data_IF_722398966987
#
_entry.id   IF_722398966987
#
_cell.length_a   1.000
_cell.length_b   1.000
_cell.length_c   1.000
_cell.angle_alpha   90.00
_cell.angle_beta   90.00
_cell.angle_gamma   90.00
#
_symmetry.space_group_name_H-M   'P 1'
#
loop_
_entity.id
_entity.type
_entity.pdbx_description
1 polymer ?
#
# COMPACT_ATOMS: atom_id res chain seq x y z
N UNK A 1 -0.02 22.30 21.18
CA UNK A 1 -1.22 21.87 20.52
C UNK A 1 -1.17 20.85 19.72
N UNK A 2 -2.29 19.75 20.10
CA UNK A 2 -2.92 18.20 19.90
C UNK A 2 -3.01 18.72 18.66
N UNK A 3 -2.50 18.05 17.65
CA UNK A 3 -2.92 17.90 16.31
C UNK A 3 -3.75 16.94 16.33
N UNK A 4 -5.44 17.42 16.36
CA UNK A 4 -6.60 16.70 16.29
C UNK A 4 -6.79 15.84 14.54
N UNK A 5 -6.76 14.92 15.29
CA UNK A 5 -6.60 14.03 13.95
C UNK A 5 -8.30 13.13 13.37
N UNK A 6 -8.36 13.70 12.74
CA UNK A 6 -10.21 12.72 12.28
C UNK A 6 -10.34 11.97 11.73
N UNK A 7 -11.09 11.25 12.55
CA UNK A 7 -11.06 10.22 11.87
C UNK A 7 -12.54 10.07 11.56
N UNK A 8 -12.26 9.85 9.84
CA UNK A 8 -13.11 10.00 9.25
C UNK A 8 -13.95 8.27 9.20
N UNK A 9 -15.18 8.10 8.80
CA UNK A 9 -15.73 6.73 8.84
C UNK A 9 -15.82 6.18 7.27
N UNK A 10 -14.57 6.03 6.84
CA UNK A 10 -14.25 5.20 5.27
C UNK A 10 -15.13 4.64 4.67
N UNK A 11 -16.36 5.05 5.21
CA UNK A 11 -17.85 4.27 4.76
C UNK A 11 -18.56 5.20 4.12
N UNK A 12 -18.27 6.44 4.17
CA UNK A 12 -18.95 7.75 4.10
C UNK A 12 -18.22 8.75 3.55
N UNK A 13 -16.78 7.98 2.76
CA UNK A 13 -16.29 8.92 1.61
C UNK A 13 -16.70 8.68 0.16
N UNK A 14 -17.39 9.15 -0.98
CA UNK A 14 -17.23 9.41 -1.79
C UNK A 14 -16.62 9.90 -2.98
N UNK A 15 -17.05 9.79 -4.55
CA UNK A 15 -16.27 11.02 -5.38
C UNK A 15 -16.90 11.94 -5.10
N UNK A 16 -17.90 12.43 -4.97
CA UNK A 16 -19.15 13.42 -4.90
C UNK A 16 -18.60 14.28 -3.01
N UNK A 17 -18.20 13.81 -2.33
CA UNK A 17 -18.02 14.48 -1.00
C UNK A 17 -16.69 14.27 -0.67
N UNK A 18 -15.63 13.80 -1.33
CA UNK A 18 -13.80 13.95 -0.58
C UNK A 18 -13.54 14.60 -0.62
N UNK A 19 -13.78 15.67 -1.39
CA UNK A 19 -13.00 17.56 -1.38
C UNK A 19 -13.27 17.60 -0.08
N UNK A 20 -14.96 18.16 0.23
CA UNK A 20 -15.49 18.87 1.68
C UNK A 20 -14.77 18.01 2.60
N UNK A 21 -14.79 16.67 2.80
CA UNK A 21 -14.56 15.37 3.57
C UNK A 21 -12.96 15.39 4.31
N UNK A 22 -12.27 15.79 3.32
CA UNK A 22 -10.93 16.11 3.52
C UNK A 22 -9.97 17.65 3.45
N UNK A 23 -11.28 18.71 3.38
CA UNK A 23 -10.93 19.90 3.21
C UNK A 23 -10.04 19.85 4.73
N UNK A 24 -8.68 21.02 4.23
CA UNK A 24 -8.16 21.64 5.59
C UNK A 24 -7.10 19.99 6.16
N UNK A 25 -6.94 18.94 5.41
CA UNK A 25 -6.06 17.13 5.72
C UNK A 25 -4.71 18.23 5.41
N UNK A 26 -3.81 17.58 6.18
CA UNK A 26 -2.22 18.08 5.48
C UNK A 26 -1.68 16.37 5.37
N UNK A 27 -2.35 15.90 5.43
CA UNK A 27 -1.34 14.49 5.15
C UNK A 27 -2.80 13.18 5.55
N UNK A 28 -2.71 12.45 4.82
CA UNK A 28 -3.38 10.63 4.77
C UNK A 28 -2.88 9.96 4.89
N UNK A 29 -3.73 9.10 6.14
CA UNK A 29 -3.05 7.94 6.15
C UNK A 29 -4.52 7.07 6.39
N UNK A 30 -3.36 5.73 5.49
CA UNK A 30 -4.54 4.47 5.07
C UNK A 30 -3.55 2.81 6.27
N UNK A 31 -4.35 3.04 8.00
CA UNK A 31 -3.89 1.81 7.89
C UNK A 31 -4.03 0.50 7.51
N UNK A 32 -3.03 -0.57 8.16
CA UNK A 32 -3.84 -1.53 7.69
C UNK A 32 -4.75 -2.10 8.81
N UNK A 33 -5.52 -3.53 8.08
CA UNK A 33 -6.65 -3.97 8.64
C UNK A 33 -7.29 -5.54 7.74
N UNK A 34 -8.30 -5.82 7.80
CA UNK A 34 -8.84 -7.10 7.59
C UNK A 34 -9.80 -6.65 6.96
N UNK A 35 -10.78 -7.46 5.81
CA UNK A 35 -12.06 -7.59 5.40
C UNK A 35 -12.18 -6.36 4.32
N UNK A 36 -13.00 -6.52 3.69
CA UNK A 36 -13.91 -5.90 2.93
C UNK A 36 -14.11 -4.56 3.18
N UNK A 37 -14.59 -3.82 4.34
CA UNK A 37 -15.29 -2.79 4.96
C UNK A 37 -14.19 -1.17 4.70
N UNK A 38 -15.67 -0.78 3.99
CA UNK A 38 -14.77 0.59 3.50
C UNK A 38 -13.72 0.52 2.82
N UNK A 39 -13.47 -0.45 1.83
CA UNK A 39 -12.30 -0.52 0.66
C UNK A 39 -12.48 0.92 -0.39
N UNK A 40 -13.49 1.05 -0.84
CA UNK A 40 -13.97 1.95 -1.77
C UNK A 40 -13.56 2.93 -1.01
N UNK A 41 -14.08 3.85 -0.06
CA UNK A 41 -14.00 4.86 0.52
C UNK A 41 -12.41 5.00 0.78
N UNK A 42 -11.52 3.88 1.15
CA UNK A 42 -9.82 4.36 1.21
C UNK A 42 -9.22 4.53 -0.10
N UNK A 43 -9.52 3.46 -1.27
CA UNK A 43 -9.29 3.78 -2.38
C UNK A 43 -9.57 5.41 -3.25
N UNK A 44 -10.63 5.80 -2.72
CA UNK A 44 -11.10 7.20 -3.17
C UNK A 44 -10.38 8.15 -2.45
N UNK A 45 -9.81 7.84 -1.11
CA UNK A 45 -9.07 8.95 -0.36
C UNK A 45 -7.75 8.62 -1.17
N UNK A 46 -7.17 7.69 -1.06
CA UNK A 46 -5.49 7.33 -1.72
C UNK A 46 -5.64 7.73 -2.94
N UNK A 47 -6.79 7.79 -4.07
CA UNK A 47 -6.60 8.74 -5.38
C UNK A 47 -6.99 10.12 -4.99
N UNK A 48 -7.56 10.60 -4.31
CA UNK A 48 -7.66 11.97 -4.02
C UNK A 48 -6.35 12.81 -3.28
N UNK A 49 -5.46 11.48 -2.14
CA UNK A 49 -4.31 12.68 -2.19
C UNK A 49 -3.22 12.30 -3.17
N UNK A 50 -3.24 11.06 -3.87
CA UNK A 50 -2.26 11.31 -5.11
C UNK A 50 -2.29 12.23 -6.29
N UNK A 51 -3.90 12.49 -6.40
CA UNK A 51 -3.82 13.71 -7.28
C UNK A 51 -4.10 14.96 -7.36
N UNK A 52 -4.07 15.15 -5.72
CA UNK A 52 -4.21 16.92 -5.14
C UNK A 52 -2.67 16.80 -4.40
N UNK A 53 -1.78 15.85 -4.54
CA UNK A 53 -0.40 16.35 -4.00
C UNK A 53 -0.26 16.11 -2.24
N UNK A 54 -1.48 15.35 -1.82
CA UNK A 54 -1.57 15.19 -0.35
C UNK A 54 -0.95 14.48 0.04
N UNK A 55 0.14 14.18 0.80
CA UNK A 55 0.84 13.85 1.84
C UNK A 55 0.41 12.62 2.23
N UNK A 56 0.59 11.45 1.79
CA UNK A 56 0.16 10.01 1.91
C UNK A 56 0.84 8.76 2.64
N UNK A 57 0.39 7.81 3.62
CA UNK A 57 1.18 6.96 4.16
C UNK A 57 -0.13 5.48 4.00
N UNK A 58 0.33 4.58 3.22
CA UNK A 58 -0.09 3.85 3.13
C UNK A 58 0.63 2.48 4.06
N UNK A 59 -0.54 1.69 5.21
CA UNK A 59 0.38 0.64 5.38
C UNK A 59 -0.58 -0.80 5.85
N UNK A 60 0.59 -1.54 5.25
CA UNK A 60 -0.06 -2.80 5.19
C UNK A 60 -1.53 -2.86 4.14
N UNK A 61 -2.73 -3.39 4.29
CA UNK A 61 -3.76 -3.19 3.65
C UNK A 61 -4.05 -1.72 3.01
N UNK A 62 -3.53 -1.43 3.21
CA UNK A 62 -3.36 0.29 2.74
C UNK A 62 -2.43 0.61 1.58
N UNK A 63 -1.14 -0.09 2.06
CA UNK A 63 0.11 -0.36 0.81
C UNK A 63 -0.83 -1.17 -0.58
N UNK A 64 -1.77 -2.06 -0.13
CA UNK A 64 -2.56 -3.14 -1.29
C UNK A 64 -3.71 -2.42 -1.66
N UNK A 65 -4.21 -1.50 -1.21
CA UNK A 65 -5.43 -0.01 -1.19
C UNK A 65 -5.04 0.37 -2.51
N UNK A 66 -3.00 1.41 -2.21
CA UNK A 66 -2.55 1.66 -3.10
C UNK A 66 -2.21 1.35 -4.62
N UNK A 67 -1.82 0.28 -4.36
CA UNK A 67 -1.58 -0.47 -5.24
C UNK A 67 -2.36 -0.69 -6.16
N UNK A 68 -3.37 -1.22 -5.71
CA UNK A 68 -4.72 -1.36 -6.71
C UNK A 68 -5.58 -0.10 -7.26
N UNK A 69 -5.10 0.77 -6.50
CA UNK A 69 -6.11 2.55 -6.88
C UNK A 69 -5.18 2.72 -7.84
N UNK A 70 -3.69 2.24 -7.83
CA UNK A 70 -2.32 3.10 -8.90
C UNK A 70 -3.11 2.37 -10.44
N UNK A 71 -3.22 0.95 -10.25
CA UNK A 71 -3.58 0.03 -11.16
C UNK A 71 -4.69 0.15 -12.01
N UNK A 72 -5.47 0.54 -11.60
CA UNK A 72 -7.02 1.18 -12.10
C UNK A 72 -6.69 2.12 -12.59
N UNK A 73 -6.30 3.19 -12.13
CA UNK A 73 -6.45 5.11 -12.43
C UNK A 73 -5.67 5.13 -13.40
N UNK A 74 -3.66 4.61 -13.15
CA UNK A 74 -2.95 5.06 -13.82
C UNK A 74 -2.42 4.31 -14.82
N UNK A 75 -2.24 2.98 -14.66
CA UNK A 75 -1.83 1.61 -15.26
C UNK A 75 -3.21 1.29 -16.14
N UNK A 76 -4.24 1.91 -16.20
CA UNK A 76 -5.74 1.36 -17.41
C UNK A 76 -5.98 -0.15 -16.60
N UNK A 77 -5.55 -0.49 -15.53
CA UNK A 77 -6.19 -2.03 -15.36
C UNK A 77 -7.18 -2.22 -14.88
N UNK A 78 -8.04 -1.88 -15.47
CA UNK A 78 -9.64 -1.63 -14.98
C UNK A 78 -10.05 -2.86 -14.20
N UNK A 79 -10.78 -3.17 -13.41
CA UNK A 79 -10.91 -3.66 -12.54
C UNK A 79 -9.72 -4.96 -11.70
N UNK A 80 -8.18 -4.54 -11.75
CA UNK A 80 -7.26 -4.75 -11.04
C UNK A 80 -7.81 -5.07 -9.51
N UNK A 81 -7.37 -5.46 -8.72
CA UNK A 81 -7.80 -6.31 -7.42
C UNK A 81 -6.80 -7.39 -6.61
N UNK A 82 -7.33 -7.26 -5.35
CA UNK A 82 -6.72 -8.71 -4.49
C UNK A 82 -7.11 -9.70 -4.92
N UNK A 83 -6.31 -11.12 -5.04
CA UNK A 83 -7.18 -12.26 -5.32
C UNK A 83 -8.18 -12.31 -3.47
N UNK A 84 -7.72 -11.88 -2.92
CA UNK A 84 -8.26 -12.11 -1.16
C UNK A 84 -9.66 -11.09 -1.66
N UNK A 85 -9.94 -10.32 -2.19
CA UNK A 85 -10.99 -9.31 -2.81
C UNK A 85 -11.90 -9.65 -3.67
N UNK A 86 -11.39 -10.28 -4.49
CA UNK A 86 -11.99 -11.01 -5.92
C UNK A 86 -10.81 -11.94 -6.38
N UNK A 87 -10.95 -12.96 -6.14
CA UNK A 87 -10.67 -14.29 -6.99
C UNK A 87 -10.65 -14.27 -8.28
N UNK A 88 -11.66 -14.00 -8.81
CA UNK A 88 -11.70 -14.31 -9.93
C UNK A 88 -11.14 -12.38 -10.92
N UNK A 89 -10.36 -11.62 -10.51
CA UNK A 89 -9.54 -10.34 -10.79
C UNK A 89 -9.53 -10.86 -12.11
N UNK A 90 -8.92 -9.98 -13.30
CA UNK A 90 -8.38 -10.06 -14.52
C UNK A 90 -6.82 -10.04 -14.17
N UNK A 91 -6.89 -9.17 -12.78
CA UNK A 91 -5.72 -8.50 -13.24
C UNK A 91 -5.08 -8.74 -11.65
N UNK A 92 -4.59 -9.56 -10.94
CA UNK A 92 -4.66 -9.70 -9.46
C UNK A 92 -3.04 -8.92 -9.49
N UNK A 93 -3.25 -8.02 -8.89
CA UNK A 93 -1.94 -6.65 -8.70
C UNK A 93 -1.51 -7.11 -7.58
N UNK A 94 -2.36 -7.59 -6.36
CA UNK A 94 -2.25 -8.26 -4.87
C UNK A 94 -2.55 -9.99 -5.05
N UNK A 95 -1.70 -10.77 -4.74
CA UNK A 95 -1.47 -12.22 -4.47
C UNK A 95 -0.93 -12.62 -3.72
N UNK A 96 -1.67 -14.32 -3.38
CA UNK A 96 -1.15 -15.28 -2.34
C UNK A 96 0.62 -14.89 -3.08
N UNK A 97 1.58 -15.58 -2.52
CA UNK A 97 2.53 -16.24 -3.00
C UNK A 97 2.83 -17.52 -4.01
N UNK A 98 3.42 -17.59 -4.67
CA UNK A 98 3.53 -18.68 -5.51
C UNK A 98 3.60 -20.10 -4.72
N UNK A 99 4.47 -20.08 -3.73
CA UNK A 99 4.68 -20.59 -2.64
C UNK A 99 4.12 -21.33 -1.64
N UNK A 100 3.05 -20.39 -1.44
CA UNK A 100 1.44 -20.71 -0.46
C UNK A 100 0.75 -21.55 -1.17
N UNK A 101 0.50 -22.54 -0.68
CA UNK A 101 -0.43 -23.17 -0.86
C UNK A 101 -1.80 -23.30 -0.06
N UNK A 102 -2.85 -23.05 -1.11
CA UNK A 102 -3.81 -23.24 -0.30
C UNK A 102 -4.46 -23.47 0.96
N UNK A 103 -4.17 -25.11 0.51
CA UNK A 103 -4.43 -26.02 1.47
C UNK A 103 -3.68 -26.32 2.90
N UNK A 104 -2.51 -24.94 3.19
CA UNK A 104 -1.97 -25.17 4.35
C UNK A 104 -1.94 -23.46 4.99
N UNK A 105 -3.61 -23.37 4.36
CA UNK A 105 -3.71 -21.59 5.30
C UNK A 105 -3.16 -21.10 6.91
N UNK A 106 -3.05 -22.01 7.12
CA UNK A 106 -2.11 -22.14 9.06
C UNK A 106 -0.89 -21.59 8.75
N UNK A 107 -0.37 -21.90 7.53
CA UNK A 107 1.52 -21.91 7.68
C UNK A 107 1.44 -20.75 6.57
N UNK A 108 0.79 -19.88 6.04
CA UNK A 108 0.90 -19.68 4.72
C UNK A 108 1.50 -17.57 5.29
N UNK A 109 0.64 -17.44 6.40
CA UNK A 109 0.69 -15.87 7.20
C UNK A 109 2.58 -15.46 7.11
N UNK A 110 3.39 -14.36 6.63
CA UNK A 110 4.21 -14.22 7.29
C UNK A 110 3.87 -12.79 8.40
N UNK A 111 4.39 -13.60 9.80
CA UNK A 111 4.31 -13.42 10.87
C UNK A 111 5.65 -12.91 11.48
N UNK A 112 6.23 -11.90 12.17
CA UNK A 112 7.48 -11.55 12.59
C UNK A 112 8.43 -10.66 11.60
N UNK A 113 9.33 -9.93 12.61
CA UNK A 113 10.43 -9.32 11.59
C UNK A 113 11.09 -10.12 10.31
N UNK A 114 11.11 -9.15 9.05
CA UNK A 114 11.31 -9.35 7.72
C UNK A 114 12.23 -8.30 7.62
N UNK A 115 13.27 -8.32 6.28
CA UNK A 115 14.27 -7.72 6.17
C UNK A 115 13.85 -7.00 4.96
N UNK A 116 14.32 -5.59 5.22
CA UNK A 116 13.71 -4.96 3.53
C UNK A 116 15.11 -4.14 3.24
N UNK A 117 15.71 -4.36 1.93
CA UNK A 117 16.44 -3.66 1.56
C UNK A 117 15.52 -1.59 1.35
N UNK A 118 16.63 -1.00 1.27
CA UNK A 118 16.25 0.03 1.02
C UNK A 118 16.86 0.83 -0.59
N UNK A 119 15.81 1.41 -1.38
CA UNK A 119 16.48 2.10 -2.63
C UNK A 119 16.78 2.97 -2.68
N UNK A 120 18.32 4.02 -2.42
CA UNK A 120 18.43 4.44 -2.40
C UNK A 120 18.03 5.80 -3.59
N UNK A 121 17.78 6.98 -2.62
CA UNK A 121 17.46 8.65 -3.65
C UNK A 121 15.65 8.37 -3.44
N UNK A 122 14.99 7.63 -2.13
CA UNK A 122 13.97 6.99 -1.76
C UNK A 122 13.73 8.18 -0.80
N UNK A 123 12.56 8.20 -0.61
CA UNK A 123 11.68 8.82 1.05
C UNK A 123 11.53 8.07 1.78
N UNK A 124 12.05 6.90 1.96
CA UNK A 124 11.93 5.56 2.41
C UNK A 124 13.41 5.59 3.28
N UNK A 125 14.53 5.69 2.16
CA UNK A 125 15.82 5.49 2.50
C UNK A 125 16.39 6.72 3.15
N UNK A 126 16.05 8.17 3.11
CA UNK A 126 15.60 9.32 3.39
C UNK A 126 15.39 9.27 4.91
N UNK A 127 14.48 8.36 5.09
CA UNK A 127 13.66 8.69 6.52
C UNK A 127 14.31 7.64 7.32
N UNK A 128 14.61 6.67 7.01
CA UNK A 128 15.04 5.66 7.78
C UNK A 128 16.81 5.72 7.65
N UNK A 129 17.27 6.14 7.10
CA UNK A 129 18.46 6.62 6.89
C UNK A 129 19.59 5.24 6.69
N UNK A 130 19.18 4.11 6.70
CA UNK A 130 19.75 2.81 5.82
C UNK A 130 19.72 2.30 5.25
N UNK A 131 20.20 1.12 4.93
CA UNK A 131 20.37 0.46 3.84
C UNK A 131 19.33 -0.71 3.91
N UNK A 132 19.26 -0.85 4.95
CA UNK A 132 17.96 -2.17 5.45
C UNK A 132 17.73 -2.01 6.63
N UNK A 133 16.42 -2.21 6.32
CA UNK A 133 16.10 -2.33 8.03
C UNK A 133 15.13 -3.83 8.25
N UNK A 134 14.64 -3.98 9.40
CA UNK A 134 13.93 -5.42 10.08
C UNK A 134 12.54 -4.85 10.40
N UNK A 135 11.02 -4.86 9.68
CA UNK A 135 9.74 -4.79 10.20
C UNK A 135 9.16 -5.49 10.57
N UNK A 136 7.85 -5.80 11.21
CA UNK A 136 6.57 -6.52 11.71
C UNK A 136 5.94 -6.82 10.10
N UNK A 137 5.51 -7.88 10.22
CA UNK A 137 4.70 -8.63 9.26
C UNK A 137 3.49 -9.19 9.60
N UNK A 138 2.48 -8.69 9.21
CA UNK A 138 1.51 -9.54 9.59
C UNK A 138 0.28 -9.65 8.38
N UNK A 139 0.30 -10.32 7.30
CA UNK A 139 -0.39 -10.72 5.92
C UNK A 139 0.37 -11.92 5.16
N UNK A 140 -0.83 -11.95 4.46
CA UNK A 140 -1.00 -13.21 3.67
C UNK A 140 -0.31 -12.72 1.83
N UNK A 141 -1.17 -12.02 1.65
CA UNK A 141 -1.06 -11.11 0.95
C UNK A 141 -0.05 -10.50 0.10
N UNK A 142 0.28 -10.45 -0.98
CA UNK A 142 1.64 -9.82 -1.37
C UNK A 142 1.66 -8.98 -3.07
N UNK A 143 2.45 -7.77 -3.10
CA UNK A 143 2.54 -7.23 -4.50
C UNK A 143 3.00 -8.45 -5.21
N UNK A 144 2.16 -8.56 -6.40
CA UNK A 144 2.78 -9.57 -7.19
C UNK A 144 3.35 -8.72 -8.90
N UNK A 145 4.82 -9.63 -8.39
CA UNK A 145 5.99 -9.32 -9.27
C UNK A 145 5.86 -9.22 -10.83
N UNK A 146 4.80 -10.32 -11.24
CA UNK A 146 4.58 -10.36 -12.24
C UNK A 146 3.87 -8.99 -12.95
N UNK A 147 3.48 -7.85 -12.40
CA UNK A 147 3.21 -6.62 -12.57
C UNK A 147 4.01 -5.62 -12.50
N UNK A 148 5.21 -5.70 -11.81
CA UNK A 148 6.67 -5.21 -11.14
C UNK A 148 7.25 -4.03 -12.02
N UNK A 149 7.01 -4.90 -13.40
CA UNK A 149 8.05 -3.73 -14.49
C UNK A 149 6.94 -3.00 -15.18
N UNK A 150 5.72 -3.52 -15.07
CA UNK A 150 4.25 -2.46 -15.72
C UNK A 150 4.16 -1.13 -14.57
N UNK A 151 4.01 -1.42 -13.28
CA UNK A 151 4.68 0.08 -12.14
C UNK A 151 5.32 0.68 -12.19
N UNK A 152 6.98 -0.10 -12.27
CA UNK A 152 7.96 1.09 -12.04
C UNK A 152 7.61 1.89 -14.04
N UNK A 153 7.28 1.11 -14.97
CA UNK A 153 7.27 2.03 -16.59
C UNK A 153 5.99 3.03 -16.08
N UNK A 154 5.32 2.91 -15.60
CA UNK A 154 3.72 3.23 -15.03
C UNK A 154 4.29 4.57 -14.59
N UNK A 155 5.50 4.59 -13.86
CA UNK A 155 6.21 5.81 -12.67
C UNK A 155 6.35 5.71 -11.15
N UNK A 156 5.74 4.47 -10.99
CA UNK A 156 5.61 3.87 -9.79
C UNK A 156 7.18 3.37 -9.26
N UNK A 157 7.88 3.44 -8.11
CA UNK A 157 9.45 3.40 -7.44
C UNK A 157 9.10 2.41 -6.74
N UNK A 158 9.58 0.70 -6.61
CA UNK A 158 9.97 0.04 -6.01
C UNK A 158 11.07 0.27 -4.87
N UNK A 159 10.48 0.70 -3.70
CA UNK A 159 11.30 1.75 -3.03
C UNK A 159 11.91 0.77 -1.89
N UNK A 160 11.49 -0.16 -1.28
CA UNK A 160 12.22 -1.10 -0.55
C UNK A 160 11.64 -2.51 -0.88
N UNK A 161 12.55 -3.81 -0.88
CA UNK A 161 12.49 -5.06 -1.55
C UNK A 161 12.46 -6.10 -0.08
N UNK A 162 12.08 -7.51 0.26
CA UNK A 162 12.95 -8.42 0.87
C UNK A 162 13.83 -9.03 -0.08
N UNK A 163 15.06 -9.18 0.08
CA UNK A 163 15.75 -9.91 -0.69
C UNK A 163 15.99 -11.28 -0.71
N UNK A 164 15.64 -11.59 0.29
CA UNK A 164 15.26 -13.33 0.23
C UNK A 164 14.83 -13.80 -0.26
N UNK A 165 13.27 -13.10 -0.96
CA UNK A 165 12.08 -13.66 -1.25
C UNK A 165 11.68 -13.11 -2.33
N UNK A 166 12.35 -11.72 -2.52
CA UNK A 166 12.32 -11.28 -3.75
C UNK A 166 11.37 -10.40 -3.52
N UNK A 167 10.29 -9.90 -2.38
CA UNK A 167 9.24 -9.24 -2.27
C UNK A 167 9.02 -8.13 -2.33
N UNK A 168 8.11 -7.26 -2.89
CA UNK A 168 7.88 -5.40 -3.09
C UNK A 168 7.37 -5.12 -1.43
N UNK A 169 8.18 -4.40 -0.38
CA UNK A 169 7.98 -4.26 0.53
C UNK A 169 7.62 -2.74 0.89
N UNK A 170 7.95 -1.92 0.01
CA UNK A 170 7.57 -0.30 0.13
C UNK A 170 7.67 0.33 -1.59
N UNK A 171 5.97 0.86 -1.44
CA UNK A 171 5.96 1.72 -3.00
C UNK A 171 6.48 3.10 -3.00
N UNK A 172 6.78 3.87 -3.92
CA UNK A 172 6.55 5.45 -3.68
C UNK A 172 6.09 5.81 -5.19
N UNK A 173 5.77 7.38 -5.19
CA UNK A 173 5.31 8.53 -6.37
C UNK A 173 6.30 9.19 -6.00
N UNK A 174 7.67 9.08 -7.12
CA UNK A 174 8.88 10.35 -6.82
C UNK A 174 8.11 11.31 -6.88
N UNK A 175 6.91 11.80 -7.98
CA UNK A 175 6.94 12.99 -8.06
C UNK A 175 5.59 13.38 -7.47
N UNK A 176 5.98 13.00 -5.82
CA UNK A 176 4.64 13.53 -5.08
C UNK A 176 5.23 13.95 -3.99
N UNK A 177 5.21 15.43 -2.97
CA UNK A 177 5.74 15.36 -1.94
C UNK A 177 6.07 14.15 -0.98
N UNK A 178 5.15 13.59 -0.41
CA UNK A 178 4.70 12.09 0.18
C UNK A 178 4.14 11.53 -0.30
N UNK A 179 4.55 10.06 -0.88
CA UNK A 179 3.89 9.35 -1.24
C UNK A 179 4.58 7.88 -1.24
N UNK A 180 4.50 7.45 0.23
CA UNK A 180 4.92 6.09 0.76
C UNK A 180 3.27 5.13 1.19
N UNK A 181 3.98 4.32 0.78
CA UNK A 181 3.12 3.00 1.14
C UNK A 181 4.23 1.87 1.26
N UNK A 182 3.99 0.94 2.44
CA UNK A 182 4.74 -0.65 3.22
C UNK A 182 3.82 -1.36 3.66
N UNK A 183 4.42 -2.31 3.32
CA UNK A 183 3.87 -3.76 3.65
C UNK A 183 3.77 -4.33 4.85
N UNK A 184 4.45 -3.58 5.93
CA UNK A 184 4.58 -3.95 7.15
C UNK A 184 4.12 -2.95 7.91
N UNK A 185 3.77 -3.44 9.10
CA UNK A 185 3.04 -2.56 10.24
C UNK A 185 4.17 -1.72 11.16
N UNK A 186 4.73 -0.44 10.34
CA UNK A 186 5.82 0.07 10.73
C UNK A 186 5.31 1.06 12.18
N UNK A 187 4.36 0.97 12.52
CA UNK A 187 4.08 1.92 13.94
C UNK A 187 3.70 1.00 15.08
N UNK A 188 3.92 -0.20 15.01
CA UNK A 188 3.91 -1.49 16.06
C UNK A 188 5.45 -0.56 17.77
N UNK A 189 6.64 -0.23 16.98
CA UNK A 189 7.12 0.69 17.47
C UNK A 189 7.37 1.87 18.63
N UNK A 190 5.79 2.43 18.19
CA UNK A 190 5.77 4.05 19.65
C UNK A 190 5.00 3.24 20.75
#
# INVERSE_FOLDING_TARGET
SSAASDVYKRQDLTQENVAEALEGCHGILVPGGFGQRGLEGKMIAIQYAREHKIPFLGICLGMQMAVIEYARNVLNLRGASSTELDPNTLYPVIDLMADQNLDMLGHTMRLGKYRCALKHDTNSYKAYAQEEIWERHRHRYEFNNDYLTRFEEGGMTIAGKNPDRNLVEIVEIPDHPWYVAVQFLSLIHI
#
